data_IF_747537725594
#
_entry.id   IF_747537725594
#
_cell.length_a   1.000
_cell.length_b   1.000
_cell.length_c   1.000
_cell.angle_alpha   90.00
_cell.angle_beta   90.00
_cell.angle_gamma   90.00
#
_symmetry.space_group_name_H-M   'P 1'
#
loop_
_entity.id
_entity.type
_entity.pdbx_description
1 polymer ?
#
# COMPACT_ATOMS: atom_id res chain seq x y z
N UNK A 1 45.64 16.10 -2.97
CA UNK A 1 44.93 15.84 -4.97
C UNK A 1 43.95 16.55 -4.81
N UNK A 2 43.65 16.90 -6.27
CA UNK A 2 42.57 17.58 -6.88
C UNK A 2 41.38 16.70 -7.47
N UNK A 3 40.74 16.10 -6.81
CA UNK A 3 39.15 15.24 -7.18
C UNK A 3 38.73 15.98 -8.25
N UNK A 4 38.97 15.19 -9.48
CA UNK A 4 38.84 15.33 -10.77
C UNK A 4 37.20 15.51 -11.46
N UNK A 5 36.48 15.77 -10.59
CA UNK A 5 34.79 15.70 -10.53
C UNK A 5 34.01 16.71 -10.19
N UNK A 6 33.24 17.63 -11.11
CA UNK A 6 32.82 18.76 -10.63
C UNK A 6 31.27 17.92 -9.65
N UNK A 7 30.86 18.88 -9.22
CA UNK A 7 29.36 18.72 -8.27
C UNK A 7 28.18 18.14 -9.21
N UNK A 8 28.24 18.91 -10.22
CA UNK A 8 26.98 18.32 -11.92
C UNK A 8 27.72 17.11 -12.48
N UNK A 9 28.83 16.65 -12.33
CA UNK A 9 29.88 15.52 -12.84
C UNK A 9 29.17 13.93 -11.74
N UNK A 10 29.40 14.23 -10.78
CA UNK A 10 29.47 13.25 -9.61
C UNK A 10 27.55 13.27 -9.90
N UNK A 11 26.24 14.01 -10.21
CA UNK A 11 25.27 14.23 -10.04
C UNK A 11 24.95 13.40 -10.91
N UNK A 12 25.55 13.99 -12.41
CA UNK A 12 24.81 13.27 -13.43
C UNK A 12 25.33 11.46 -13.50
N UNK A 13 26.68 10.94 -12.77
CA UNK A 13 26.82 9.85 -12.97
C UNK A 13 25.78 9.39 -11.86
N UNK A 14 26.18 9.75 -10.97
CA UNK A 14 24.49 9.35 -9.63
C UNK A 14 22.98 8.78 -10.70
N UNK A 15 22.34 9.80 -11.27
CA UNK A 15 21.58 9.33 -11.61
C UNK A 15 21.30 8.45 -13.57
N UNK A 16 22.89 8.13 -14.08
CA UNK A 16 23.02 7.62 -14.69
C UNK A 16 22.93 5.98 -14.27
N UNK A 17 23.86 5.85 -13.08
CA UNK A 17 23.79 4.57 -12.60
C UNK A 17 22.79 3.96 -12.19
N UNK A 18 21.91 4.94 -11.17
CA UNK A 18 19.99 4.56 -10.82
C UNK A 18 19.49 4.06 -12.16
N UNK A 19 19.46 4.56 -13.28
CA UNK A 19 18.65 4.25 -14.85
C UNK A 19 19.02 2.93 -14.69
N UNK A 20 20.41 2.66 -15.08
CA UNK A 20 21.15 1.33 -15.54
C UNK A 20 20.75 0.50 -14.29
N UNK A 21 20.04 0.93 -13.30
CA UNK A 21 19.86 -0.54 -12.09
C UNK A 21 21.37 -0.55 -10.94
N UNK A 22 22.84 -0.37 -11.84
CA UNK A 22 23.62 -0.80 -11.22
C UNK A 22 23.91 -0.16 -9.60
N UNK A 23 22.78 -0.88 -8.75
CA UNK A 23 23.31 -0.13 -7.30
C UNK A 23 24.23 -0.60 -6.45
N UNK A 24 25.32 -1.74 -7.00
CA UNK A 24 26.67 -1.81 -5.88
C UNK A 24 27.69 -1.68 -6.79
N UNK A 25 27.50 -1.17 -8.06
CA UNK A 25 28.77 0.36 -8.74
C UNK A 25 27.87 1.70 -7.95
N UNK A 26 27.00 1.89 -7.89
CA UNK A 26 26.56 3.22 -7.19
C UNK A 26 26.81 3.51 -5.82
N UNK A 27 26.71 2.17 -5.13
CA UNK A 27 27.70 2.30 -3.46
C UNK A 27 29.07 2.03 -3.66
N UNK A 28 29.69 1.76 -4.67
CA UNK A 28 31.00 1.68 -4.51
C UNK A 28 31.54 3.32 -5.02
N UNK A 29 31.00 3.75 -5.63
CA UNK A 29 31.21 5.49 -6.34
C UNK A 29 30.79 6.33 -5.03
N UNK A 30 29.20 6.68 -4.83
CA UNK A 30 29.46 7.09 -3.15
C UNK A 30 30.41 6.68 -1.94
N UNK A 31 30.97 5.62 -1.66
CA UNK A 31 31.87 5.80 -0.78
C UNK A 31 33.40 6.01 -1.33
N UNK A 32 33.29 6.49 -2.63
CA UNK A 32 35.06 6.95 -3.01
C UNK A 32 34.65 8.46 -3.71
N UNK A 33 33.39 8.96 -2.97
CA UNK A 33 33.70 10.52 -3.12
C UNK A 33 34.10 11.00 -1.83
N UNK A 34 34.96 12.32 -2.33
CA UNK A 34 35.80 12.74 -1.03
C UNK A 34 34.44 13.50 0.04
N UNK A 35 35.18 13.61 1.21
CA UNK A 35 34.11 14.47 2.47
C UNK A 35 34.51 15.61 2.47
N UNK A 36 33.74 16.18 1.16
CA UNK A 36 33.16 17.35 1.27
C UNK A 36 31.55 17.65 1.31
N UNK A 37 30.68 18.53 2.64
CA UNK A 37 29.98 18.60 3.08
C UNK A 37 29.10 19.47 1.47
N UNK A 38 29.41 20.22 1.15
CA UNK A 38 28.39 20.59 -0.10
C UNK A 38 27.88 19.75 -1.33
N UNK A 39 29.47 18.80 -1.79
CA UNK A 39 29.00 17.37 -2.62
C UNK A 39 27.88 16.54 -1.84
N UNK A 40 27.87 16.65 -0.43
CA UNK A 40 27.41 15.56 0.04
C UNK A 40 25.97 16.35 0.41
N UNK A 41 25.67 17.14 0.12
CA UNK A 41 24.16 17.91 0.22
C UNK A 41 23.78 18.12 -0.81
N UNK A 42 24.84 17.40 -2.18
CA UNK A 42 23.48 17.55 -3.40
C UNK A 42 22.35 16.74 -3.58
N UNK A 43 21.61 17.02 -3.66
CA UNK A 43 20.24 16.87 -3.71
C UNK A 43 20.32 14.90 -4.45
N UNK A 44 20.66 14.45 -5.95
CA UNK A 44 20.99 13.52 -6.43
C UNK A 44 22.59 12.35 -5.54
N UNK A 45 23.07 12.93 -5.33
CA UNK A 45 24.10 12.06 -3.99
C UNK A 45 23.14 11.60 -3.11
N UNK A 46 22.55 12.04 -2.32
CA UNK A 46 21.41 12.50 -0.96
C UNK A 46 20.27 10.81 -2.00
N UNK A 47 19.72 11.57 -2.79
CA UNK A 47 18.51 10.51 -3.45
C UNK A 47 19.30 9.39 -3.97
N UNK A 48 21.07 9.11 -4.54
CA UNK A 48 21.30 7.85 -4.50
C UNK A 48 21.84 6.94 -3.43
N UNK A 49 22.24 7.92 -2.09
CA UNK A 49 22.35 7.63 -0.51
C UNK A 49 21.24 6.78 -0.07
N UNK A 50 19.77 7.39 -0.52
CA UNK A 50 18.52 6.74 -0.16
C UNK A 50 18.52 5.37 -0.93
N UNK A 51 18.46 5.08 -2.76
CA UNK A 51 18.56 3.87 -3.13
C UNK A 51 19.42 3.12 -2.65
N UNK A 52 20.38 2.97 -2.44
CA UNK A 52 21.64 2.20 -1.69
C UNK A 52 21.31 1.67 -0.60
N UNK A 53 20.91 2.48 0.72
CA UNK A 53 20.29 2.30 1.58
C UNK A 53 19.34 1.42 1.85
N UNK A 54 18.33 1.53 0.77
CA UNK A 54 17.62 0.43 0.33
C UNK A 54 17.50 -0.47 0.02
N UNK A 55 18.46 -0.78 -0.90
CA UNK A 55 18.81 -1.83 -1.71
C UNK A 55 19.33 -2.83 -0.35
N UNK A 56 20.43 -2.43 0.58
CA UNK A 56 20.85 -3.01 1.13
C UNK A 56 20.67 -2.97 2.42
N UNK A 57 19.15 -3.11 2.41
CA UNK A 57 17.97 -3.40 4.00
C UNK A 57 18.07 -2.35 4.91
N UNK A 58 19.53 -1.29 4.77
CA UNK A 58 19.38 -0.23 6.05
C UNK A 58 18.39 0.96 5.84
N UNK A 59 17.34 0.60 6.48
CA UNK A 59 16.15 1.38 6.31
C UNK A 59 16.58 2.18 7.16
N UNK A 60 16.99 2.42 8.61
CA UNK A 60 17.66 3.05 9.61
C UNK A 60 18.06 4.83 8.53
N UNK A 61 19.39 4.79 8.03
CA UNK A 61 19.58 5.17 7.22
C UNK A 61 19.33 6.13 6.24
N UNK A 62 18.21 4.90 5.41
CA UNK A 62 17.12 5.43 4.46
C UNK A 62 16.48 6.62 5.12
N UNK A 63 15.42 6.75 6.01
CA UNK A 63 15.16 7.21 7.14
C UNK A 63 15.10 8.54 7.17
N UNK A 64 16.39 8.43 7.74
CA UNK A 64 17.31 9.52 8.09
C UNK A 64 17.88 10.32 7.32
N UNK A 65 18.09 9.91 5.93
CA UNK A 65 18.44 10.61 4.78
C UNK A 65 17.03 11.47 4.47
N UNK A 66 15.60 11.05 4.72
CA UNK A 66 14.43 11.03 4.08
C UNK A 66 14.26 12.65 4.94
N UNK A 67 14.45 11.88 5.82
CA UNK A 67 14.01 13.28 7.22
C UNK A 67 14.66 15.02 7.29
N UNK A 68 16.03 14.46 7.03
CA UNK A 68 16.74 15.78 7.41
C UNK A 68 17.12 16.25 6.27
N UNK A 69 17.00 15.88 5.49
CA UNK A 69 17.13 16.78 4.04
C UNK A 69 15.83 17.54 3.12
N UNK A 70 15.53 18.64 2.80
CA UNK A 70 14.43 18.62 1.60
C UNK A 70 14.76 18.54 0.11
N UNK A 71 13.57 17.68 -0.17
CA UNK A 71 13.81 17.30 -1.76
C UNK A 71 13.30 18.51 -2.82
N UNK A 72 13.77 18.12 -3.90
CA UNK A 72 12.37 18.82 -5.03
C UNK A 72 11.35 18.18 -5.68
N UNK A 73 10.08 18.47 -5.74
CA UNK A 73 9.09 18.07 -6.10
C UNK A 73 9.67 16.56 -6.95
N UNK A 74 9.95 16.54 -7.91
CA UNK A 74 10.29 16.22 -9.14
C UNK A 74 10.90 14.83 -8.69
N UNK A 75 11.86 14.30 -7.42
CA UNK A 75 12.26 13.55 -6.71
C UNK A 75 10.90 13.13 -5.57
N UNK A 76 10.32 13.30 -5.55
CA UNK A 76 8.82 13.27 -4.25
C UNK A 76 8.56 12.09 -5.24
N UNK A 77 8.20 11.67 -6.00
CA UNK A 77 7.44 10.36 -6.05
C UNK A 77 8.34 9.30 -5.95
N UNK A 78 9.39 9.47 -6.69
CA UNK A 78 10.32 7.90 -6.11
C UNK A 78 11.16 7.74 -4.53
N UNK A 79 11.17 8.87 -3.80
CA UNK A 79 11.35 9.04 -2.14
C UNK A 79 10.43 8.52 -1.85
N UNK A 80 9.04 8.92 -1.62
CA UNK A 80 7.84 8.55 -1.22
C UNK A 80 7.57 6.80 -1.54
N UNK A 81 7.84 6.06 -2.95
CA UNK A 81 8.08 4.95 -2.97
C UNK A 81 8.70 4.24 -2.02
N UNK A 82 10.02 4.35 -1.82
CA UNK A 82 11.02 4.02 -1.33
C UNK A 82 10.58 3.92 0.34
N UNK A 83 10.19 4.79 1.01
CA UNK A 83 9.97 4.89 1.96
C UNK A 83 8.86 3.96 2.67
N UNK A 84 7.80 4.36 1.08
CA UNK A 84 6.52 3.35 1.84
C UNK A 84 7.03 1.61 1.85
N UNK A 85 7.57 1.55 0.38
CA UNK A 85 8.31 0.01 0.61
C UNK A 85 9.51 -0.52 1.62
N UNK A 86 9.84 0.29 2.37
CA UNK A 86 10.85 -0.03 3.59
C UNK A 86 10.03 -0.27 4.26
N UNK A 87 9.16 0.45 5.00
CA UNK A 87 8.10 0.17 6.12
C UNK A 87 7.19 -0.86 5.67
N UNK A 88 7.06 -1.49 4.44
CA UNK A 88 5.94 -2.60 4.38
C UNK A 88 7.05 -3.43 4.67
N UNK A 89 8.30 -3.47 4.29
CA UNK A 89 8.98 -4.59 3.83
C UNK A 89 9.34 -5.11 5.65
N UNK A 90 9.74 -4.22 6.49
CA UNK A 90 9.75 -4.07 7.56
C UNK A 90 8.16 -4.68 8.62
N UNK A 91 7.05 -4.31 8.19
CA UNK A 91 5.73 -4.54 8.66
C UNK A 91 5.58 -6.10 8.23
N UNK A 92 5.85 -6.27 7.23
CA UNK A 92 5.96 -7.57 6.32
C UNK A 92 7.01 -8.72 7.21
N UNK A 93 7.90 -8.62 7.22
CA UNK A 93 8.85 -9.47 8.46
C UNK A 93 8.52 -9.65 9.74
N UNK A 94 8.09 -8.11 10.13
CA UNK A 94 7.57 -8.35 11.60
C UNK A 94 6.37 -9.41 12.10
N UNK A 95 5.68 -9.57 11.18
CA UNK A 95 4.10 -10.51 11.08
C UNK A 95 4.57 -11.31 10.10
N UNK A 96 5.29 -11.90 9.55
CA UNK A 96 5.97 -13.34 8.97
C UNK A 96 4.84 -13.55 8.05
N UNK A 97 4.45 -12.43 7.19
CA UNK A 97 3.67 -12.64 6.55
C UNK A 97 3.26 -11.75 5.49
N UNK A 98 2.58 -11.45 4.10
CA UNK A 98 2.71 -10.20 3.25
C UNK A 98 1.59 -9.28 3.69
N UNK A 99 1.56 -8.05 2.90
CA UNK A 99 0.53 -7.27 3.99
C UNK A 99 -0.56 -6.86 3.26
N UNK A 100 -1.48 -7.20 2.87
CA UNK A 100 -3.35 -6.79 2.20
C UNK A 100 -3.16 -5.60 2.46
N UNK A 101 -4.04 -4.91 1.53
CA UNK A 101 -4.45 -3.77 1.49
C UNK A 101 -5.02 -2.74 2.89
N UNK A 102 -5.44 -3.12 3.92
CA UNK A 102 -5.37 -3.03 5.13
C UNK A 102 -4.35 -2.55 5.89
N UNK A 103 -3.20 -4.21 6.09
CA UNK A 103 -2.43 -3.36 6.57
C UNK A 103 -1.17 -2.40 6.47
N UNK A 104 -1.32 -2.39 4.54
CA UNK A 104 -0.34 -1.25 3.62
C UNK A 104 -1.77 0.58 4.37
N UNK A 105 -2.53 0.49 4.51
CA UNK A 105 -3.78 1.42 5.44
C UNK A 105 -2.85 2.02 6.47
N UNK A 106 -2.79 0.73 7.65
CA UNK A 106 -2.05 0.85 8.57
C UNK A 106 -0.70 1.29 8.93
N UNK A 107 -0.02 0.69 8.32
CA UNK A 107 1.64 1.60 7.94
C UNK A 107 1.35 2.74 7.52
N UNK A 108 0.93 3.39 6.20
CA UNK A 108 0.66 4.54 6.20
C UNK A 108 -0.17 5.55 7.30
N UNK A 109 -0.67 5.07 8.01
CA UNK A 109 -1.02 6.08 9.29
C UNK A 109 -0.40 5.98 10.23
N UNK A 110 0.60 5.10 10.81
CA UNK A 110 1.47 5.22 11.60
C UNK A 110 2.61 5.83 10.82
N UNK A 111 3.65 5.76 9.76
CA UNK A 111 4.59 6.20 9.12
C UNK A 111 3.78 7.08 8.09
N UNK A 112 3.87 8.61 7.83
CA UNK A 112 3.17 9.39 7.15
C UNK A 112 4.51 10.04 6.62
N UNK A 113 4.50 10.09 5.02
CA UNK A 113 5.85 11.04 4.30
C UNK A 113 6.51 11.98 5.32
N UNK A 114 7.55 12.22 5.13
CA UNK A 114 7.49 13.50 6.47
C UNK A 114 7.68 14.72 4.84
N UNK A 115 7.74 15.76 5.38
CA UNK A 115 7.70 17.35 4.89
C UNK A 115 8.69 17.45 4.08
N UNK A 116 9.51 17.00 4.12
CA UNK A 116 10.57 17.16 2.93
C UNK A 116 11.01 15.93 1.98
N UNK A 117 9.73 15.71 1.97
CA UNK A 117 9.94 14.80 0.48
C UNK A 117 7.52 14.64 0.15
N UNK A 118 7.28 15.58 0.56
CA UNK A 118 5.99 15.96 0.57
C UNK A 118 5.36 17.25 1.08
N UNK A 119 4.82 18.34 -0.16
CA UNK A 119 4.01 19.55 0.04
C UNK A 119 3.43 19.17 1.56
N UNK A 120 2.74 18.05 1.44
CA UNK A 120 1.53 17.52 2.58
C UNK A 120 0.22 18.05 2.63
N UNK A 121 -0.25 18.43 1.19
CA UNK A 121 -1.75 18.37 0.92
C UNK A 121 -2.36 17.33 1.92
N UNK A 122 -2.94 17.35 3.06
CA UNK A 122 -3.55 16.68 3.95
C UNK A 122 -4.72 15.57 2.94
N UNK A 123 -4.32 14.15 2.72
CA UNK A 123 -4.90 13.58 2.68
C UNK A 123 -6.07 13.19 3.68
N UNK A 124 -7.25 13.69 4.06
CA UNK A 124 -8.34 13.56 4.64
C UNK A 124 -8.31 12.22 4.94
N UNK A 125 -8.34 10.82 5.49
CA UNK A 125 -9.08 10.24 5.79
C UNK A 125 -10.48 9.77 6.23
N UNK A 126 -10.75 10.78 6.45
CA UNK A 126 -11.80 11.32 7.46
C UNK A 126 -13.27 12.11 6.17
N UNK A 127 -14.35 11.85 6.53
CA UNK A 127 -15.13 12.59 5.63
C UNK A 127 -14.92 13.93 5.92
N UNK A 128 -15.67 15.19 4.76
CA UNK A 128 -16.22 16.24 6.00
C UNK A 128 -16.77 16.91 6.62
N UNK A 129 -16.52 17.64 7.67
CA UNK A 129 -17.38 18.01 8.90
C UNK A 129 -19.26 17.80 8.66
N UNK A 130 -19.45 18.28 8.03
CA UNK A 130 -21.48 18.55 7.38
C UNK A 130 -21.17 17.43 7.22
N UNK A 131 -20.48 16.21 6.64
CA UNK A 131 -20.85 15.05 6.21
C UNK A 131 -21.13 14.40 6.95
N UNK A 132 -20.14 14.27 8.42
CA UNK A 132 -19.92 13.64 9.41
C UNK A 132 -21.21 14.29 10.47
N UNK A 133 -21.17 15.46 10.38
CA UNK A 133 -22.70 15.93 11.41
C UNK A 133 -23.89 15.47 11.23
N UNK A 134 -24.46 15.47 9.72
CA UNK A 134 -25.39 14.64 9.49
C UNK A 134 -25.33 12.82 9.54
N UNK A 135 -23.69 12.45 9.56
CA UNK A 135 -24.35 10.95 9.86
C UNK A 135 -24.30 10.45 11.64
N UNK A 136 -23.66 11.67 12.20
CA UNK A 136 -23.49 10.98 13.23
C UNK A 136 -25.49 11.51 13.94
N UNK A 137 -25.79 12.81 13.61
CA UNK A 137 -27.23 13.24 14.13
C UNK A 137 -28.12 12.38 13.24
N UNK A 138 -28.15 11.75 12.82
CA UNK A 138 -29.00 10.76 12.28
C UNK A 138 -28.53 9.01 13.13
N UNK A 139 -28.08 8.65 13.10
CA UNK A 139 -27.47 7.88 13.90
C UNK A 139 -28.00 7.90 15.50
N UNK A 140 -28.65 8.80 15.88
CA UNK A 140 -28.80 8.91 17.26
C UNK A 140 -30.34 8.60 17.19
N UNK A 141 -31.03 8.59 16.16
CA UNK A 141 -32.48 8.22 15.94
C UNK A 141 -32.59 7.44 15.56
N UNK A 142 -31.57 6.65 14.63
CA UNK A 142 -31.95 5.25 13.82
C UNK A 142 -30.45 4.64 13.75
N UNK A 143 -29.97 3.49 14.01
CA UNK A 143 -28.75 3.30 14.18
C UNK A 143 -28.63 2.02 13.38
N UNK A 144 -29.81 1.92 12.29
CA UNK A 144 -30.15 0.88 11.19
C UNK A 144 -30.81 1.46 9.99
N UNK A 145 -30.18 2.18 9.37
CA UNK A 145 -30.69 2.43 7.52
C UNK A 145 -31.05 1.56 6.91
N UNK A 146 -32.41 1.82 6.37
CA UNK A 146 -33.12 0.91 5.31
C UNK A 146 -32.39 1.22 4.01
N UNK A 147 -32.39 0.40 2.85
CA UNK A 147 -31.64 0.52 1.39
C UNK A 147 -32.26 2.13 1.09
N UNK A 148 -33.33 2.20 0.92
CA UNK A 148 -33.75 3.75 0.59
C UNK A 148 -33.11 5.25 1.74
N UNK A 149 -33.60 5.00 2.89
CA UNK A 149 -32.46 5.88 4.53
C UNK A 149 -30.98 6.10 3.58
N UNK A 150 -30.17 4.68 3.29
CA UNK A 150 -28.95 4.62 3.09
C UNK A 150 -28.83 5.51 1.71
N UNK A 151 -29.73 6.31 0.60
CA UNK A 151 -29.93 6.65 -0.49
C UNK A 151 -29.85 8.43 -0.28
N UNK A 152 -31.07 8.56 0.78
CA UNK A 152 -31.36 9.68 0.98
C UNK A 152 -29.76 10.32 2.02
N UNK A 153 -29.41 9.28 2.79
CA UNK A 153 -28.00 9.87 3.08
C UNK A 153 -26.80 10.20 2.35
N UNK A 154 -26.61 9.01 1.27
CA UNK A 154 -25.95 9.32 0.16
C UNK A 154 -25.93 10.69 -0.14
N UNK A 155 -26.91 10.79 -0.81
CA UNK A 155 -27.22 12.62 -1.32
C UNK A 155 -27.33 13.69 -0.64
N UNK A 156 -27.55 13.60 0.88
CA UNK A 156 -27.74 14.95 1.51
C UNK A 156 -26.10 14.86 2.14
N UNK A 157 -25.24 13.96 2.38
CA UNK A 157 -23.57 14.41 2.60
C UNK A 157 -23.02 14.28 1.47
N UNK A 158 -23.20 13.97 -0.18
CA UNK A 158 -22.40 13.61 -0.67
C UNK A 158 -21.29 12.59 -0.83
N UNK A 159 -22.02 11.63 -0.43
CA UNK A 159 -21.03 10.29 -0.11
C UNK A 159 -21.75 8.91 -1.11
N UNK A 160 -20.96 8.12 -1.37
CA UNK A 160 -21.41 6.93 -2.02
C UNK A 160 -22.19 6.19 -0.92
N UNK A 161 -23.43 5.34 -1.14
CA UNK A 161 -24.14 4.68 -0.78
C UNK A 161 -23.61 3.42 -0.01
N UNK A 162 -22.51 3.01 -0.23
CA UNK A 162 -21.50 2.28 0.05
C UNK A 162 -20.35 2.81 1.45
N UNK A 163 -20.01 3.96 1.28
CA UNK A 163 -19.50 4.57 2.34
C UNK A 163 -20.59 5.31 3.45
N UNK A 164 -21.64 5.59 3.16
CA UNK A 164 -22.62 5.89 3.85
C UNK A 164 -23.07 3.94 5.04
N UNK A 165 -22.74 3.02 4.64
CA UNK A 165 -23.43 1.71 4.63
C UNK A 165 -22.29 1.21 5.56
N UNK A 166 -20.86 1.62 4.98
CA UNK A 166 -19.39 1.29 5.98
C UNK A 166 -19.40 2.11 7.29
N UNK A 167 -19.79 3.50 7.17
CA UNK A 167 -19.75 4.33 8.33
C UNK A 167 -20.94 3.84 9.42
N UNK A 168 -22.06 3.64 8.69
CA UNK A 168 -22.76 3.16 9.73
C UNK A 168 -22.36 1.36 10.73
N UNK A 169 -22.02 0.25 9.91
CA UNK A 169 -21.53 -0.67 10.22
C UNK A 169 -20.21 -0.53 11.48
N UNK A 170 -19.66 0.36 10.67
CA UNK A 170 -17.94 1.00 11.81
C UNK A 170 -18.46 1.73 12.95
N UNK A 171 -19.84 2.26 13.14
CA UNK A 171 -20.15 3.01 14.34
C UNK A 171 -20.32 2.08 15.13
N UNK A 172 -21.74 1.57 14.85
CA UNK A 172 -22.22 0.00 15.28
C UNK A 172 -20.93 -1.02 15.76
N UNK A 173 -19.80 -1.09 15.53
CA UNK A 173 -18.61 -2.03 15.30
C UNK A 173 -17.90 -0.87 16.63
N UNK A 174 -17.82 -0.29 16.90
CA UNK A 174 -17.29 0.91 17.76
C UNK A 174 -18.04 0.87 19.73
N UNK A 175 -19.11 1.15 19.12
CA UNK A 175 -20.34 1.43 20.44
C UNK A 175 -20.06 0.10 21.10
N UNK A 176 -20.49 -0.75 20.36
CA UNK A 176 -20.60 -1.88 21.10
C UNK A 176 -18.84 -2.65 21.87
N UNK A 177 -18.03 -2.13 21.12
CA UNK A 177 -16.24 -2.28 21.21
C UNK A 177 -16.11 -1.90 22.58
N UNK A 178 -17.11 -0.37 22.94
CA UNK A 178 -16.96 0.34 24.47
C UNK A 178 -17.39 -0.50 25.43
N UNK A 179 -18.75 -0.45 25.15
CA UNK A 179 -19.37 -1.40 26.00
C UNK A 179 -19.03 -2.55 26.57
N UNK A 180 -18.69 -3.67 25.80
CA UNK A 180 -17.60 -4.75 26.18
C UNK A 180 -16.67 -4.36 26.82
N UNK A 181 -15.56 -2.92 27.07
CA UNK A 181 -14.47 -2.75 27.80
C UNK A 181 -14.97 -2.22 28.80
N UNK A 182 -16.37 -1.27 28.88
CA UNK A 182 -17.12 -1.06 30.09
C UNK A 182 -17.36 -1.42 31.18
N UNK A 183 -17.55 -2.98 30.77
CA UNK A 183 -18.17 -3.98 31.87
C UNK A 183 -16.48 -4.71 32.02
N UNK A 184 -15.95 -5.21 31.42
CA UNK A 184 -14.51 -5.61 31.98
C UNK A 184 -13.52 -4.56 32.85
N UNK A 185 -14.21 -3.55 32.41
CA UNK A 185 -13.41 -2.34 33.65
C UNK A 185 -14.00 -2.11 34.46
N UNK A 186 -15.50 -2.21 34.93
CA UNK A 186 -16.48 -2.40 36.15
C UNK A 186 -16.40 -3.22 36.90
N UNK A 187 -16.58 -4.58 36.66
CA UNK A 187 -16.70 -5.82 37.24
C UNK A 187 -15.08 -5.68 37.95
N UNK A 188 -14.10 -5.37 38.12
CA UNK A 188 -12.69 -4.92 38.76
C UNK A 188 -12.61 -4.57 40.04
N UNK A 189 -13.50 -3.70 40.74
CA UNK A 189 -14.07 -2.78 41.30
C UNK A 189 -14.45 -3.41 43.09
N UNK A 190 -15.03 -4.93 43.39
CA UNK A 190 -15.50 -5.56 43.79
C UNK A 190 -14.26 -6.43 44.37
N UNK A 191 -13.80 -6.58 45.85
CA UNK A 191 -13.60 -7.34 46.55
C UNK A 191 -12.04 -8.57 46.15
N UNK A 192 -10.99 -7.69 46.32
CA UNK A 192 -10.07 -8.86 46.57
C UNK A 192 -9.52 -8.15 48.08
N UNK A 193 -9.82 -8.32 49.13
CA UNK A 193 -9.23 -8.86 50.23
C UNK A 193 -8.55 -9.95 50.39
N UNK A 194 -7.41 -10.02 51.26
CA UNK A 194 -6.62 -11.36 50.97
C UNK A 194 -6.81 -12.34 52.09
N UNK A 195 -6.54 -13.68 51.26
CA UNK A 195 -5.53 -14.66 51.52
C UNK A 195 -4.59 -15.34 50.65
N UNK A 196 -3.69 -15.95 51.00
CA UNK A 196 -2.68 -16.23 50.16
C UNK A 196 -2.35 -17.55 50.83
N UNK A 197 -1.47 -18.77 49.77
CA UNK A 197 -0.68 -19.51 50.02
C UNK A 197 -0.92 -20.60 49.16
N UNK A 198 0.59 -21.24 48.72
CA UNK A 198 0.59 -21.95 47.19
C UNK A 198 0.78 -23.66 47.52
N UNK A 199 0.03 -24.81 46.84
CA UNK A 199 0.46 -25.40 46.90
C UNK A 199 0.07 -26.59 45.27
N UNK A 200 1.02 -27.33 44.88
CA UNK A 200 1.41 -28.52 44.05
C UNK A 200 -0.23 -29.32 43.41
N UNK A 201 -0.36 -29.45 41.99
CA UNK A 201 -0.43 -30.12 41.51
C UNK A 201 -1.07 -31.47 41.94
N UNK A 202 -2.43 -32.06 41.09
CA UNK A 202 -2.50 -33.11 40.76
C UNK A 202 -3.36 -33.87 39.50
N UNK A 203 -3.76 -34.59 39.40
CA UNK A 203 -4.34 -35.64 37.89
C UNK A 203 -5.01 -36.19 38.29
N UNK A 204 -6.40 -36.03 37.03
CA UNK A 204 -7.10 -36.80 36.65
C UNK A 204 -7.59 -38.42 37.06
N UNK A 205 -9.51 -38.17 37.64
CA UNK A 205 -9.69 -38.74 36.99
C UNK A 205 -12.15 -38.20 36.54
N UNK A 206 -13.01 -38.80 36.21
CA UNK A 206 -13.52 -39.53 34.79
C UNK A 206 -14.45 -39.23 34.73
N UNK A 207 -15.34 -39.98 34.00
CA UNK A 207 -16.94 -40.49 33.74
C UNK A 207 -18.00 -39.63 34.34
N UNK A 208 -19.15 -39.42 33.88
CA UNK A 208 -20.02 -40.36 32.71
C UNK A 208 -21.37 -39.78 32.01
N UNK A 209 -22.01 -40.42 31.52
CA UNK A 209 -23.53 -40.24 30.97
C UNK A 209 -24.01 -38.87 30.26
N UNK A 210 -24.60 -39.32 28.93
CA UNK A 210 -25.79 -39.60 28.65
C UNK A 210 -26.73 -38.38 28.59
N UNK A 211 -27.78 -38.08 27.01
CA UNK A 211 -27.63 -38.86 26.03
C UNK A 211 -28.69 -38.09 24.98
N UNK A 212 -28.37 -38.25 23.97
CA UNK A 212 -28.48 -37.38 22.51
C UNK A 212 -30.28 -38.42 21.97
N UNK A 213 -30.86 -37.73 20.98
CA UNK A 213 -30.99 -38.40 19.80
C UNK A 213 -30.49 -37.00 18.45
N UNK A 214 -29.66 -37.75 17.68
CA UNK A 214 -29.65 -38.39 16.31
C UNK A 214 -31.49 -38.45 15.40
N UNK A 215 -31.25 -37.69 13.76
CA UNK A 215 -30.72 -38.94 13.06
C UNK A 215 -29.84 -37.93 12.07
N UNK A 216 -28.85 -38.64 11.08
CA UNK A 216 -28.63 -38.71 9.38
C UNK A 216 -27.78 -39.67 9.03
N UNK A 217 -28.08 -39.90 7.80
CA UNK A 217 -27.32 -39.87 6.81
C UNK A 217 -26.65 -39.19 5.95
N UNK A 218 -25.41 -39.09 5.54
CA UNK A 218 -23.66 -40.02 5.84
C UNK A 218 -24.18 -40.64 4.38
N UNK A 219 -23.14 -40.92 3.20
CA UNK A 219 -21.88 -40.32 2.88
C UNK A 219 -21.69 -40.20 1.57
N UNK A 220 -20.69 -40.30 0.61
CA UNK A 220 -19.29 -40.27 0.58
C UNK A 220 -18.76 -39.56 -0.45
N UNK A 221 -17.57 -38.95 -0.56
CA UNK A 221 -16.09 -39.98 -0.46
C UNK A 221 -16.05 -40.38 -1.53
N UNK A 222 -14.77 -40.55 -2.27
CA UNK A 222 -13.16 -40.25 -2.14
C UNK A 222 -12.55 -39.91 -3.61
N UNK A 223 -11.14 -39.12 -3.17
CA UNK A 223 -10.61 -38.84 -3.85
C UNK A 223 -9.04 -40.08 -3.93
N UNK A 224 -8.37 -40.17 -5.09
CA UNK A 224 -6.99 -40.17 -5.43
C UNK A 224 -6.03 -40.05 -6.43
N UNK A 225 -5.02 -40.51 -6.00
CA UNK A 225 -4.10 -39.49 -6.99
C UNK A 225 -3.44 -40.21 -8.31
N UNK A 226 -2.74 -39.49 -9.03
CA UNK A 226 -2.00 -39.99 -10.42
C UNK A 226 -0.75 -41.54 -10.36
N UNK A 227 -0.86 -42.11 -11.26
CA UNK A 227 0.66 -42.40 -11.83
C UNK A 227 0.30 -43.66 -13.27
N UNK A 228 2.09 -43.36 -13.86
CA UNK A 228 2.00 -44.00 -14.87
C UNK A 228 1.36 -43.40 -16.66
N UNK A 229 1.62 -43.67 -17.56
CA UNK A 229 2.83 -43.77 -18.47
C UNK A 229 2.65 -43.33 -19.95
N UNK A 230 4.31 -43.13 -20.48
CA UNK A 230 4.44 -43.55 -21.76
C UNK A 230 3.68 -43.35 -22.86
N UNK A 231 4.53 -42.75 -24.11
CA UNK A 231 4.70 -42.76 -25.69
C UNK A 231 4.15 -44.01 -26.20
N UNK A 232 3.59 -43.90 -27.94
CA UNK A 232 4.39 -43.22 -28.88
C UNK A 232 2.95 -42.74 -29.68
N UNK A 233 4.05 -41.77 -30.60
CA UNK A 233 3.78 -41.50 -32.30
C UNK A 233 2.76 -41.37 -33.30
N UNK A 234 2.49 -40.26 -33.25
CA UNK A 234 2.74 -40.04 -35.06
C UNK A 234 2.56 -38.31 -35.80
N UNK A 235 3.17 -38.42 -36.78
CA UNK A 235 3.39 -37.11 -37.24
C UNK A 235 2.57 -35.44 -37.55
N UNK A 236 3.21 -34.82 -38.32
CA UNK A 236 2.65 -33.46 -38.89
C UNK A 236 2.58 -33.47 -40.53
N UNK A 237 2.42 -32.58 -41.21
CA UNK A 237 1.55 -31.47 -40.60
C UNK A 237 0.91 -30.98 -41.65
N UNK A 238 -0.20 -29.60 -41.04
CA UNK A 238 -0.51 -28.63 -42.25
C UNK A 238 -2.27 -29.14 -43.06
N UNK A 239 -3.13 -28.54 -43.79
CA UNK A 239 -2.80 -26.62 -43.76
C UNK A 239 -3.81 -26.27 -44.45
N UNK A 240 -4.85 -24.86 -44.23
CA UNK A 240 -5.61 -24.60 -45.10
C UNK A 240 -6.96 -25.13 -44.87
N UNK A 241 -8.02 -24.45 -45.79
CA UNK A 241 -8.96 -22.80 -45.17
C UNK A 241 -10.36 -22.95 -45.43
N UNK A 242 -11.10 -21.92 -45.45
CA UNK A 242 -12.44 -21.57 -45.68
C UNK A 242 -13.46 -21.77 -44.25
N UNK A 243 -14.81 -21.26 -44.09
CA UNK A 243 -14.52 -19.43 -44.40
C UNK A 243 -16.00 -19.67 -44.58
N UNK A 244 -16.53 -19.19 -44.32
CA UNK A 244 -18.24 -17.59 -44.16
C UNK A 244 -17.79 -17.08 -43.03
N UNK A 245 -17.55 -15.91 -43.10
CA UNK A 245 -18.82 -14.62 -43.09
C UNK A 245 -19.68 -14.88 -42.24
N UNK A 246 -20.46 -13.71 -41.46
CA UNK A 246 -20.43 -12.59 -41.57
C UNK A 246 -20.96 -11.65 -40.52
N UNK A 247 -20.85 -10.41 -40.19
CA UNK A 247 -20.66 -9.36 -40.88
C UNK A 247 -19.70 -7.87 -39.75
N UNK A 248 -18.83 -7.00 -40.26
CA UNK A 248 -18.90 -5.56 -39.97
C UNK A 248 -19.25 -5.38 -38.64
N UNK A 249 -19.26 -4.06 -38.16
CA UNK A 249 -18.34 -2.73 -38.09
C UNK A 249 -17.04 -2.01 -37.74
N UNK A 250 -16.20 -1.47 -38.57
CA UNK A 250 -15.26 -0.28 -38.18
C UNK A 250 -14.98 -0.38 -36.75
N UNK A 251 -13.59 -0.51 -36.75
CA UNK A 251 -12.39 0.55 -36.18
C UNK A 251 -11.29 0.52 -36.97
N UNK A 252 -10.74 2.11 -37.42
CA UNK A 252 -9.87 2.41 -37.77
C UNK A 252 -8.47 3.00 -36.61
N UNK A 253 -7.35 3.09 -37.20
CA UNK A 253 -5.61 3.48 -36.55
C UNK A 253 -5.87 5.00 -36.95
N UNK A 254 -4.21 5.15 -36.07
CA UNK A 254 -3.98 6.64 -36.11
C UNK A 254 -3.17 6.70 -37.08
N UNK A 255 -1.57 7.58 -37.17
CA UNK A 255 -0.11 7.77 -37.76
C UNK A 255 -0.44 8.48 -39.17
N UNK A 256 0.41 9.32 -38.77
CA UNK A 256 1.88 9.37 -39.61
C UNK A 256 2.61 10.47 -38.86
N UNK A 257 3.84 11.10 -38.77
CA UNK A 257 4.99 11.46 -38.24
C UNK A 257 6.02 12.33 -39.16
N UNK A 258 7.01 13.20 -39.47
CA UNK A 258 8.15 13.67 -39.98
C UNK A 258 7.38 14.58 -40.86
N UNK A 259 8.43 15.95 -41.48
CA UNK A 259 9.89 16.41 -41.19
C UNK A 259 10.16 17.87 -41.72
N UNK A 260 11.22 18.24 -40.95
CA UNK A 260 12.05 19.73 -41.65
C UNK A 260 11.24 20.75 -42.03
N UNK A 261 11.84 22.15 -42.27
CA UNK A 261 11.45 23.26 -43.36
C UNK A 261 11.55 24.55 -42.71
N UNK A 262 12.54 25.49 -42.40
CA UNK A 262 12.41 26.72 -42.06
C UNK A 262 12.70 27.81 -42.67
N UNK A 263 12.52 29.52 -42.13
CA UNK A 263 12.91 30.88 -42.48
C UNK A 263 11.74 31.47 -42.82
N UNK A 264 11.46 32.89 -42.69
CA UNK A 264 12.47 33.87 -42.30
C UNK A 264 11.98 34.88 -41.67
N UNK A 265 12.35 36.03 -41.11
CA UNK A 265 12.15 37.47 -41.05
C UNK A 265 10.66 37.85 -41.76
N UNK A 266 10.39 39.28 -40.65
CA UNK A 266 10.24 40.42 -40.39
C UNK A 266 9.21 40.26 -38.95
N UNK A 267 10.01 41.81 -37.98
CA UNK A 267 10.33 43.12 -37.69
C UNK A 267 9.47 43.94 -37.59
N UNK A 268 9.52 44.66 -36.78
CA UNK A 268 8.57 46.26 -37.15
C UNK A 268 7.44 46.44 -37.74
N UNK A 269 6.94 47.77 -37.71
CA UNK A 269 6.55 48.86 -36.32
C UNK A 269 5.45 49.14 -36.47
N UNK A 270 5.37 50.37 -34.86
CA UNK A 270 4.90 51.19 -34.48
C UNK A 270 3.40 51.66 -35.34
N UNK A 271 2.29 52.10 -34.43
CA UNK A 271 1.69 53.19 -34.02
C UNK A 271 0.58 53.64 -34.62
N UNK A 272 -0.53 53.21 -33.70
CA UNK A 272 -1.86 54.50 -33.33
C UNK A 272 -2.81 53.68 -32.24
#
# INVERSE_FOLDING_TARGET
MNFGFTQEQVACVCEVLQQGGNIERLGRFLWSLPACDHLHKNESVLKAKAVVAFHRGNFRELYKILESYQFSPHNHPKLQQLWLKAHYIEAEKLRGRPLGAVGKYRVRRKFPLPRTIWDGEETSYCFKEKSRSVLREWYIHNPYPSPREKRELAEATGLTTTQVSNWFKNRRQRDRAAETKERENGEGGALKEGRGLPRDRHVIPSSDDESSPIDSPVAHTSSPSLLYSSLPLSSQPGNSTHGVQRMDFLQHQPLHNSLLGPLTSTLVDLGS
#
